data_IF_602967386255
#
_entry.id   IF_602967386255
#
_cell.length_a   1.000
_cell.length_b   1.000
_cell.length_c   1.000
_cell.angle_alpha   90.00
_cell.angle_beta   90.00
_cell.angle_gamma   90.00
#
_symmetry.space_group_name_H-M   'P 1'
#
loop_
_entity.id
_entity.type
_entity.pdbx_description
1 polymer ?
#
# COMPACT_ATOMS: atom_id res chain seq x y z
N UNK A 1 1.64 -9.10 -21.01
CA UNK A 1 2.69 -7.96 -20.38
C UNK A 1 3.14 -8.77 -19.32
N UNK A 2 3.32 -9.48 -17.94
CA UNK A 2 3.90 -9.98 -17.00
C UNK A 2 4.55 -10.95 -17.45
N UNK A 3 4.72 -11.91 -18.79
CA UNK A 3 5.78 -12.47 -19.15
C UNK A 3 7.02 -11.73 -19.66
N UNK A 4 6.61 -11.08 -20.05
CA UNK A 4 8.01 -9.88 -20.89
C UNK A 4 8.95 -9.15 -19.72
N UNK A 5 7.80 -8.95 -18.28
CA UNK A 5 8.74 -8.39 -17.27
C UNK A 5 8.69 -9.70 -15.97
N UNK A 6 8.82 -10.51 -16.32
CA UNK A 6 9.15 -11.64 -15.75
C UNK A 6 10.50 -11.74 -14.46
N UNK A 7 10.42 -11.86 -13.31
CA UNK A 7 11.07 -11.71 -12.40
C UNK A 7 11.89 -10.29 -12.55
N UNK A 8 11.25 -9.03 -13.25
CA UNK A 8 11.88 -7.93 -12.79
C UNK A 8 10.49 -6.59 -12.36
N UNK A 9 9.15 -6.92 -12.11
CA UNK A 9 8.00 -6.19 -11.97
C UNK A 9 7.48 -7.20 -11.10
N UNK A 10 7.93 -7.10 -9.76
CA UNK A 10 7.25 -8.14 -8.62
C UNK A 10 5.92 -7.97 -8.22
N UNK A 11 5.03 -6.76 -8.45
CA UNK A 11 3.72 -6.71 -8.29
C UNK A 11 2.66 -5.80 -9.41
N UNK A 12 1.77 -6.41 -9.58
CA UNK A 12 0.95 -6.00 -10.93
C UNK A 12 -0.32 -6.01 -10.17
N UNK A 13 -1.27 -4.74 -10.36
CA UNK A 13 -2.61 -5.02 -10.33
C UNK A 13 -3.12 -5.22 -11.79
N UNK A 14 -3.61 -6.79 -11.36
CA UNK A 14 -3.95 -7.52 -12.83
C UNK A 14 -5.12 -7.27 -13.49
N UNK A 15 -6.11 -6.65 -12.39
CA UNK A 15 -7.08 -5.94 -12.84
C UNK A 15 -7.79 -4.50 -12.38
N UNK A 16 -7.78 -3.53 -12.98
CA UNK A 16 -8.16 -2.42 -12.59
C UNK A 16 -9.47 -1.43 -12.53
N UNK A 17 -10.71 -1.35 -11.94
CA UNK A 17 -11.54 -0.46 -11.82
C UNK A 17 -12.65 -1.73 -12.69
N UNK A 18 -12.92 -2.58 -11.97
CA UNK A 18 -13.86 -3.60 -12.90
C UNK A 18 -15.10 -2.90 -12.11
N UNK A 19 -15.55 -2.93 -11.16
CA UNK A 19 -16.92 -2.41 -10.00
C UNK A 19 -17.63 -1.21 -11.26
N UNK A 20 -18.80 -1.53 -11.30
CA UNK A 20 -19.55 -0.46 -11.70
C UNK A 20 -19.83 0.81 -10.22
N UNK A 21 -20.18 1.72 -10.91
CA UNK A 21 -20.32 2.42 -9.68
C UNK A 21 -21.32 2.65 -8.91
N UNK A 22 -22.42 2.03 -9.44
CA UNK A 22 -24.09 2.25 -8.78
C UNK A 22 -23.78 0.36 -8.52
N UNK A 23 -23.29 0.06 -6.88
CA UNK A 23 -23.90 -0.47 -6.94
C UNK A 23 -24.77 -1.02 -5.58
N UNK A 24 -26.01 -0.67 -6.06
CA UNK A 24 -27.22 -0.57 -5.19
C UNK A 24 -27.68 -2.14 -5.26
N UNK A 25 -27.54 -3.08 -5.56
CA UNK A 25 -27.39 -4.41 -5.65
C UNK A 25 -27.69 -5.07 -4.16
N UNK A 26 -26.05 -4.73 -3.84
CA UNK A 26 -25.44 -4.92 -2.49
C UNK A 26 -26.74 -5.01 -0.95
N UNK A 27 -27.72 -3.69 -1.41
CA UNK A 27 -28.65 -3.48 -0.74
C UNK A 27 -29.59 -4.33 -0.45
N UNK A 28 -30.04 -5.44 -1.80
CA UNK A 28 -31.24 -6.29 -2.00
C UNK A 28 -30.20 -7.61 -2.00
N UNK A 29 -29.12 -7.89 -2.04
CA UNK A 29 -28.05 -9.40 -1.76
C UNK A 29 -26.70 -8.66 -1.25
N UNK A 30 -26.59 -8.89 -0.19
CA UNK A 30 -25.05 -8.64 0.35
C UNK A 30 -24.13 -9.28 0.02
N UNK A 31 -24.04 -10.22 -0.48
CA UNK A 31 -23.00 -10.87 -1.07
C UNK A 31 -22.49 -10.76 -2.64
N UNK A 32 -23.54 -9.37 -2.96
CA UNK A 32 -23.38 -9.80 -4.80
C UNK A 32 -22.64 -8.08 -5.30
N UNK A 33 -22.22 -8.11 -6.46
CA UNK A 33 -21.27 -7.15 -7.05
C UNK A 33 -21.97 -7.30 -8.44
N UNK A 34 -21.62 -6.11 -8.56
CA UNK A 34 -21.82 -5.36 -10.22
C UNK A 34 -20.41 -5.15 -10.81
N UNK A 35 -20.00 -5.58 -11.83
CA UNK A 35 -19.27 -5.45 -12.78
C UNK A 35 -19.01 -3.94 -13.94
N UNK A 36 -18.71 -3.20 -13.83
CA UNK A 36 -18.40 -2.42 -14.82
C UNK A 36 -18.69 -2.64 -16.43
N UNK A 37 -19.33 -2.04 -17.01
CA UNK A 37 -19.94 -1.98 -18.65
C UNK A 37 -18.28 -2.50 -19.35
N UNK A 38 -17.72 -3.31 -20.35
CA UNK A 38 -16.94 -3.48 -20.37
C UNK A 38 -16.85 -4.23 -21.93
N UNK A 39 -16.20 -4.42 -22.86
CA UNK A 39 -15.84 -5.88 -23.98
C UNK A 39 -15.78 -6.71 -23.34
N UNK A 40 -14.69 -6.57 -22.12
CA UNK A 40 -14.51 -7.97 -21.45
C UNK A 40 -15.67 -8.73 -20.56
N UNK A 41 -16.07 -7.67 -19.77
CA UNK A 41 -17.30 -8.03 -18.84
C UNK A 41 -18.75 -9.01 -20.39
N UNK A 42 -18.83 -8.11 -21.22
CA UNK A 42 -19.76 -8.27 -22.15
C UNK A 42 -19.83 -9.38 -22.66
N UNK A 43 -18.16 -9.98 -23.59
CA UNK A 43 -18.30 -10.75 -23.94
C UNK A 43 -17.61 -11.85 -23.76
N UNK A 44 -17.19 -12.11 -22.67
CA UNK A 44 -16.72 -13.33 -21.64
C UNK A 44 -17.28 -13.32 -20.33
N UNK A 45 -18.31 -12.76 -19.68
CA UNK A 45 -18.52 -12.29 -18.61
C UNK A 45 -17.46 -11.87 -16.82
N UNK A 46 -18.14 -12.40 -16.48
CA UNK A 46 -17.57 -12.53 -15.26
C UNK A 46 -15.78 -13.22 -15.04
N UNK A 47 -15.99 -14.56 -15.70
CA UNK A 47 -14.47 -15.11 -15.48
C UNK A 47 -13.22 -14.24 -16.67
N UNK A 48 -13.47 -13.00 -17.29
CA UNK A 48 -12.57 -12.34 -17.86
C UNK A 48 -11.37 -12.14 -16.17
N UNK A 49 -11.89 -11.89 -15.33
CA UNK A 49 -11.17 -11.66 -13.86
C UNK A 49 -10.52 -12.65 -13.99
N UNK A 50 -10.79 -13.99 -13.88
CA UNK A 50 -10.24 -14.92 -13.34
C UNK A 50 -9.36 -15.72 -14.34
N UNK A 51 -9.51 -15.51 -15.36
CA UNK A 51 -8.53 -15.93 -16.57
C UNK A 51 -7.04 -14.80 -16.38
N UNK A 52 -7.77 -13.87 -16.59
CA UNK A 52 -6.77 -12.82 -15.95
C UNK A 52 -5.51 -13.00 -15.32
N UNK A 53 -6.16 -13.53 -13.92
CA UNK A 53 -5.20 -13.57 -12.71
C UNK A 53 -4.66 -14.88 -13.07
N UNK A 54 -5.31 -16.23 -13.59
CA UNK A 54 -4.67 -17.24 -14.38
C UNK A 54 -3.77 -17.25 -15.17
N UNK A 55 -3.28 -16.35 -16.23
CA UNK A 55 -2.96 -16.03 -17.29
C UNK A 55 -1.41 -15.19 -16.59
N UNK A 56 -1.92 -14.15 -15.64
CA UNK A 56 -0.55 -13.61 -15.25
C UNK A 56 -0.08 -14.22 -14.29
N UNK A 57 -0.90 -15.13 -13.07
CA UNK A 57 0.24 -16.19 -12.72
C UNK A 57 0.86 -17.30 -13.52
N UNK A 58 0.31 -17.87 -14.66
CA UNK A 58 1.31 -18.96 -15.23
C UNK A 58 2.08 -18.07 -16.16
N UNK A 59 2.19 -16.74 -16.61
CA UNK A 59 3.30 -15.90 -17.02
C UNK A 59 4.41 -15.39 -16.25
N UNK A 60 3.75 -15.04 -14.57
CA UNK A 60 5.03 -15.11 -13.64
C UNK A 60 4.51 -15.80 -12.53
N UNK A 61 4.78 -17.07 -11.91
CA UNK A 61 4.50 -17.44 -10.73
C UNK A 61 4.78 -16.80 -9.51
N UNK A 62 6.09 -15.86 -9.92
CA UNK A 62 6.63 -15.49 -8.55
C UNK A 62 6.18 -14.18 -8.12
N UNK A 63 5.57 -13.10 -9.18
CA UNK A 63 4.50 -12.11 -9.23
C UNK A 63 3.23 -12.47 -7.78
N UNK A 64 3.45 -11.13 -6.90
CA UNK A 64 2.34 -10.86 -6.42
C UNK A 64 1.35 -10.27 -6.85
N UNK A 65 0.38 -10.81 -7.03
CA UNK A 65 -0.81 -10.24 -7.81
C UNK A 65 -2.30 -9.96 -7.24
N UNK A 66 -2.34 -8.75 -7.54
CA UNK A 66 -3.34 -7.63 -7.01
C UNK A 66 -4.73 -7.29 -8.21
N UNK A 67 -5.85 -6.76 -7.31
CA UNK A 67 -7.24 -6.28 -8.04
C UNK A 67 -7.07 -4.86 -7.40
N UNK A 68 -6.94 -3.78 -8.01
CA UNK A 68 -7.43 -2.11 -7.69
C UNK A 68 -8.56 -1.44 -7.93
N UNK A 69 -8.93 -0.83 -7.36
CA UNK A 69 -10.43 -0.35 -7.30
C UNK A 69 -9.99 1.06 -6.64
N UNK A 70 -11.40 2.27 -6.98
CA UNK A 70 -11.44 3.26 -6.07
C UNK A 70 -12.65 3.29 -5.50
N UNK A 71 -13.11 4.54 -4.61
CA UNK A 71 -14.14 4.57 -3.90
C UNK A 71 -14.95 3.32 -2.67
N UNK A 72 -13.58 2.26 -2.97
CA UNK A 72 -13.91 1.53 -1.93
C UNK A 72 -12.93 0.70 -0.48
N UNK A 73 -12.46 2.27 -0.18
CA UNK A 73 -11.59 2.58 1.01
C UNK A 73 -12.19 2.25 2.34
N UNK A 74 -13.71 2.37 2.58
CA UNK A 74 -14.34 2.80 3.98
C UNK A 74 -15.47 2.09 3.66
N UNK A 75 -15.45 1.24 4.78
CA UNK A 75 -16.67 0.45 5.16
C UNK A 75 -18.20 1.04 5.32
N UNK A 76 -19.10 0.62 4.61
CA UNK A 76 -20.06 1.27 4.84
C UNK A 76 -20.91 1.99 3.90
N UNK A 77 -20.13 1.76 2.37
CA UNK A 77 -20.33 2.18 1.05
C UNK A 77 -20.52 0.83 0.35
N UNK A 78 -21.95 1.42 -0.71
CA UNK A 78 -22.04 -0.47 -1.49
C UNK A 78 -20.85 -0.75 -2.22
N UNK A 79 -20.54 0.20 -2.58
CA UNK A 79 -19.21 0.12 -3.36
C UNK A 79 -18.06 -0.72 -2.69
N UNK A 80 -17.70 -0.36 -1.51
CA UNK A 80 -16.87 -1.02 -0.55
C UNK A 80 -17.30 -2.44 -0.35
N UNK A 81 -18.83 -2.93 -0.10
CA UNK A 81 -18.65 -4.17 -0.03
C UNK A 81 -18.75 -4.77 -0.93
N UNK A 82 -19.34 -4.52 -2.04
CA UNK A 82 -19.21 -5.23 -3.70
C UNK A 82 -17.50 -5.73 -3.82
N UNK A 83 -17.00 -4.75 -3.54
CA UNK A 83 -15.11 -4.74 -3.68
C UNK A 83 -15.00 -5.77 -2.59
N UNK A 84 -15.20 -5.68 -1.79
CA UNK A 84 -15.05 -6.95 -0.91
C UNK A 84 -15.55 -8.37 -0.96
N UNK A 85 -16.75 -8.61 -1.65
CA UNK A 85 -17.10 -9.92 -2.08
C UNK A 85 -16.30 -10.45 -3.18
N UNK A 86 -16.20 -9.14 -3.84
CA UNK A 86 -15.34 -9.46 -5.46
C UNK A 86 -13.74 -10.53 -4.71
N UNK A 87 -13.43 -9.57 -4.11
CA UNK A 87 -12.12 -9.50 -3.51
C UNK A 87 -12.20 -11.04 -2.83
N UNK A 88 -13.08 -11.59 -1.80
CA UNK A 88 -13.58 -12.82 -1.40
C UNK A 88 -13.43 -14.09 -1.72
N UNK A 89 -14.30 -13.53 -3.15
CA UNK A 89 -14.57 -14.50 -3.98
C UNK A 89 -13.91 -15.22 -4.97
N UNK A 90 -12.38 -14.16 -5.40
CA UNK A 90 -11.25 -14.57 -6.19
C UNK A 90 -10.35 -15.23 -5.08
N UNK A 91 -10.49 -14.75 -3.88
CA UNK A 91 -9.65 -15.64 -2.53
C UNK A 91 -10.28 -17.30 -2.24
N UNK A 92 -11.44 -17.25 -2.39
CA UNK A 92 -12.20 -18.15 -2.25
C UNK A 92 -11.92 -19.21 -3.62
N UNK A 93 -12.07 -18.98 -4.81
CA UNK A 93 -11.75 -19.64 -5.53
C UNK A 93 -10.50 -20.24 -6.10
N UNK A 94 -9.56 -19.76 -5.16
CA UNK A 94 -8.05 -20.54 -5.19
C UNK A 94 -7.29 -19.59 -5.50
N UNK A 95 -7.75 -18.76 -6.70
CA UNK A 95 -6.63 -18.10 -7.43
C UNK A 95 -5.52 -17.25 -7.00
N UNK A 96 -4.74 -17.11 -7.83
CA UNK A 96 -2.93 -16.62 -7.04
C UNK A 96 -3.16 -15.21 -6.72
N UNK A 97 -4.24 -14.66 -5.92
CA UNK A 97 -4.15 -13.70 -5.73
C UNK A 97 -3.46 -12.92 -3.95
N UNK A 98 -2.85 -12.22 -4.09
CA UNK A 98 -2.08 -11.74 -2.48
C UNK A 98 -2.66 -10.79 -2.10
N UNK A 99 -3.47 -9.30 -2.55
CA UNK A 99 -4.19 -8.75 -1.76
C UNK A 99 -5.11 -7.24 -3.06
N UNK A 100 -5.44 -6.45 -2.60
CA UNK A 100 -6.26 -5.73 -2.95
C UNK A 100 -5.89 -4.33 -2.59
N UNK A 101 -6.00 -3.21 -3.79
CA UNK A 101 -5.26 -2.26 -4.19
C UNK A 101 -6.51 -1.04 -3.76
N UNK A 102 -6.20 -0.13 -3.01
CA UNK A 102 -7.49 0.56 -2.03
C UNK A 102 -6.90 1.97 -2.98
N UNK A 103 -7.18 2.96 -3.71
CA UNK A 103 -6.88 3.97 -4.52
C UNK A 103 -6.31 5.02 -3.57
N UNK A 104 -7.38 5.09 -2.79
CA UNK A 104 -7.16 6.53 -1.71
C UNK A 104 -7.45 7.70 -2.08
N UNK A 105 -8.38 8.28 -3.33
CA UNK A 105 -8.47 9.33 -3.92
C UNK A 105 -9.57 10.07 -2.54
N UNK A 106 -8.92 11.11 -1.93
CA UNK A 106 -9.68 11.37 -1.52
C UNK A 106 -9.98 13.24 -1.57
N UNK A 107 -11.01 13.90 -0.34
CA UNK A 107 -11.06 14.97 -0.89
C UNK A 107 -11.06 15.40 0.62
N UNK A 108 -9.97 16.43 1.43
CA UNK A 108 -10.28 16.84 2.40
C UNK A 108 -11.68 17.04 3.31
N UNK A 109 -11.63 16.12 4.44
CA UNK A 109 -13.11 15.92 4.85
C UNK A 109 -13.59 14.97 4.77
N UNK A 110 -13.49 14.01 4.33
CA UNK A 110 -13.80 12.65 3.45
C UNK A 110 -13.28 11.37 4.25
N UNK A 111 -12.35 11.07 4.61
CA UNK A 111 -11.79 10.25 5.36
C UNK A 111 -12.54 10.57 6.70
N UNK A 112 -12.98 8.60 6.79
CA UNK A 112 -13.32 8.26 8.38
C UNK A 112 -12.11 6.98 8.35
N UNK A 113 -10.53 7.69 9.44
CA UNK A 113 -9.83 6.74 9.84
C UNK A 113 -10.15 5.63 10.37
N UNK A 114 -11.37 5.45 11.20
CA UNK A 114 -11.90 3.77 11.71
C UNK A 114 -12.48 2.98 10.78
N UNK A 115 -13.11 3.63 9.51
CA UNK A 115 -13.65 2.79 8.62
C UNK A 115 -12.68 2.13 7.70
N UNK A 116 -12.53 3.38 7.54
CA UNK A 116 -10.54 3.07 6.51
C UNK A 116 -9.96 1.75 7.28
N UNK A 117 -9.69 1.49 8.56
CA UNK A 117 -9.05 0.80 9.36
C UNK A 117 -9.60 -0.53 9.00
N UNK A 118 -10.97 -0.39 9.80
CA UNK A 118 -11.93 -1.45 9.75
C UNK A 118 -11.95 -2.31 8.05
N UNK A 119 -11.88 -1.62 6.96
CA UNK A 119 -11.75 -2.23 5.69
C UNK A 119 -10.29 -3.08 5.61
N UNK A 120 -8.91 -2.45 6.13
CA UNK A 120 -8.05 -2.95 5.77
C UNK A 120 -7.84 -4.65 6.94
N UNK A 121 -8.48 -4.25 7.77
CA UNK A 121 -8.45 -5.28 8.86
C UNK A 121 -9.74 -6.46 8.43
N UNK A 122 -10.60 -6.31 7.32
CA UNK A 122 -11.25 -7.00 6.63
C UNK A 122 -10.28 -8.08 5.76
N UNK A 123 -9.59 -7.62 5.04
CA UNK A 123 -8.61 -8.31 4.16
C UNK A 123 -7.79 -8.85 5.21
N UNK A 124 -6.85 -8.61 6.24
CA UNK A 124 -6.21 -9.09 6.80
C UNK A 124 -7.04 -10.71 7.33
N UNK A 125 -8.29 -10.37 8.04
CA UNK A 125 -9.16 -11.46 8.23
C UNK A 125 -9.47 -12.96 6.91
N UNK A 126 -9.17 -12.70 6.15
CA UNK A 126 -8.83 -12.96 4.59
C UNK A 126 -7.70 -13.62 4.26
N UNK A 127 -6.40 -13.15 5.13
CA UNK A 127 -5.23 -13.38 4.78
C UNK A 127 -4.47 -12.50 3.17
N UNK A 128 -5.31 -11.48 3.20
CA UNK A 128 -4.84 -10.83 1.90
C UNK A 128 -4.04 -9.16 2.71
N UNK A 129 -2.97 -9.38 1.41
CA UNK A 129 -2.54 -7.77 1.80
C UNK A 129 -3.50 -6.57 1.27
N UNK A 130 -3.20 -5.35 1.75
CA UNK A 130 -4.15 -4.29 1.26
C UNK A 130 -2.31 -3.43 1.07
N UNK A 131 -2.70 -2.61 0.13
CA UNK A 131 -2.08 -1.69 -0.74
C UNK A 131 -2.36 -0.16 -1.35
N UNK A 132 -1.63 0.56 -0.84
CA UNK A 132 -2.53 1.84 -1.06
C UNK A 132 -1.96 2.62 -2.43
N UNK A 133 -2.80 2.53 -3.17
CA UNK A 133 -1.96 2.61 -4.97
C UNK A 133 -1.78 3.89 -5.60
N UNK A 134 -2.91 5.16 -5.23
CA UNK A 134 -2.86 6.00 -5.79
C UNK A 134 -3.18 7.27 -5.13
N UNK A 135 -2.88 7.21 -3.34
CA UNK A 135 -3.02 8.28 -2.74
C UNK A 135 -3.09 9.75 -3.54
N UNK A 136 -4.03 10.75 -3.46
CA UNK A 136 -3.83 11.49 -3.27
C UNK A 136 -5.10 12.47 -2.56
N UNK A 137 -5.13 12.99 -1.79
CA UNK A 137 -5.92 14.51 -1.31
C UNK A 137 -6.29 15.71 -1.36
N UNK A 138 -7.29 15.48 -2.43
CA UNK A 138 -7.73 17.03 -3.36
C UNK A 138 -8.49 18.18 -1.72
N UNK A 139 -8.02 19.19 -1.65
CA UNK A 139 -8.27 20.37 -0.84
C UNK A 139 -9.88 20.37 -1.16
N UNK A 140 -10.70 20.66 -0.29
CA UNK A 140 -12.20 20.81 -0.14
C UNK A 140 -12.39 22.42 -0.83
N UNK A 141 -11.80 22.90 -0.18
CA UNK A 141 -11.85 24.27 -0.39
C UNK A 141 -10.63 24.94 0.09
N UNK A 142 -9.85 25.47 -1.15
CA UNK A 142 -8.33 26.11 -1.22
C UNK A 142 -7.96 26.88 -0.89
N UNK A 143 -9.23 27.81 -0.43
CA UNK A 143 -8.87 29.21 0.20
C UNK A 143 -9.50 29.43 1.67
N UNK A 144 -9.59 28.25 2.37
CA UNK A 144 -9.61 28.09 3.77
C UNK A 144 -8.33 28.20 4.60
N UNK A 145 -8.51 29.43 5.26
CA UNK A 145 -6.98 29.39 6.44
C UNK A 145 -6.02 27.87 6.65
N UNK A 146 -7.17 27.20 7.12
CA UNK A 146 -6.46 25.97 7.50
C UNK A 146 -6.41 24.93 6.59
N UNK A 147 -6.59 24.94 5.45
CA UNK A 147 -7.06 24.11 3.95
C UNK A 147 -5.86 22.91 4.01
N UNK A 148 -4.20 23.66 4.26
CA UNK A 148 -3.19 22.64 4.00
C UNK A 148 -3.18 21.86 4.91
N UNK A 149 -3.37 22.48 6.31
CA UNK A 149 -3.23 21.95 7.76
C UNK A 149 -4.10 20.25 7.85
N UNK A 150 -5.23 20.85 7.23
CA UNK A 150 -6.19 19.82 6.97
C UNK A 150 -5.67 18.75 6.33
N UNK A 151 -5.51 18.70 5.36
CA UNK A 151 -5.04 17.87 4.36
C UNK A 151 -3.30 17.33 5.15
N UNK A 152 -2.45 18.54 5.50
CA UNK A 152 -1.41 17.37 6.47
C UNK A 152 -1.90 16.26 7.08
N UNK A 153 -2.69 16.61 8.01
CA UNK A 153 -3.06 15.50 9.20
C UNK A 153 -4.03 14.30 8.30
N UNK A 154 -4.72 14.28 7.60
CA UNK A 154 -5.33 13.53 6.92
C UNK A 154 -4.38 12.41 6.13
N UNK A 155 -3.11 12.89 5.48
CA UNK A 155 -1.93 12.56 4.94
C UNK A 155 -1.29 11.41 6.13
N UNK A 156 -0.90 12.24 7.27
CA UNK A 156 -0.31 11.96 8.74
C UNK A 156 -1.41 10.63 9.20
N UNK A 157 -2.43 10.29 9.03
CA UNK A 157 -3.68 9.83 9.60
C UNK A 157 -3.55 8.34 8.70
N UNK A 158 -3.56 8.29 7.16
CA UNK A 158 -3.63 7.42 6.31
C UNK A 158 -2.13 6.63 6.31
N UNK A 159 -1.14 7.62 6.31
CA UNK A 159 0.31 6.49 6.62
C UNK A 159 0.27 5.90 8.61
N UNK A 160 -0.26 6.50 8.72
CA UNK A 160 -0.21 5.95 10.54
C UNK A 160 -0.85 4.93 10.63
N UNK A 161 -2.53 4.22 10.15
CA UNK A 161 -3.00 3.37 9.39
C UNK A 161 -1.98 2.33 8.22
N UNK A 162 -1.60 2.62 7.46
CA UNK A 162 -0.79 2.29 6.96
C UNK A 162 0.51 1.09 8.19
N UNK A 163 1.21 2.13 8.56
CA UNK A 163 2.26 1.67 9.32
C UNK A 163 2.23 0.76 10.36
N UNK A 164 0.27 0.85 10.75
CA UNK A 164 0.46 0.16 12.15
C UNK A 164 -0.64 -1.53 11.76
N UNK A 165 -1.35 -1.68 10.34
CA UNK A 165 -1.57 -2.39 10.15
C UNK A 165 -0.19 -4.04 9.29
N UNK A 166 -0.23 -5.05 9.92
CA UNK A 166 0.95 -5.58 8.85
C UNK A 166 0.92 -6.39 7.84
N UNK A 167 -0.54 -6.37 7.77
CA UNK A 167 -1.17 -6.78 5.80
C UNK A 167 -1.24 -5.79 5.15
N UNK A 168 -0.75 -4.07 5.26
CA UNK A 168 -0.45 -3.17 4.65
C UNK A 168 0.89 -3.18 3.73
N UNK A 169 1.41 -3.75 2.34
CA UNK A 169 3.07 -3.78 2.26
C UNK A 169 3.53 -2.59 1.32
N UNK A 170 2.68 -1.87 0.48
CA UNK A 170 3.01 -0.50 -0.02
C UNK A 170 1.58 0.98 0.05
N UNK A 171 2.24 2.00 0.00
CA UNK A 171 1.71 3.32 0.04
C UNK A 171 2.19 4.12 -1.18
N UNK A 172 1.62 3.90 -2.00
CA UNK A 172 1.76 5.09 -3.51
C UNK A 172 1.21 6.56 -3.37
N UNK A 173 1.73 7.69 -3.82
CA UNK A 173 1.19 8.71 -4.07
C UNK A 173 1.08 9.14 -5.21
N UNK A 174 -0.13 9.13 -6.15
CA UNK A 174 -0.59 9.21 -7.45
C UNK A 174 -0.06 10.68 -7.70
N UNK A 175 1.13 11.36 -7.76
CA UNK A 175 1.81 11.73 -8.70
C UNK A 175 2.91 12.80 -7.65
N UNK A 176 4.17 13.38 -7.78
CA UNK A 176 4.94 14.29 -7.35
C UNK A 176 4.47 15.36 -6.90
N UNK A 177 4.06 16.85 -8.12
CA UNK A 177 3.24 17.78 -7.83
C UNK A 177 1.79 17.68 -8.52
N UNK A 178 1.81 19.26 -7.89
CA UNK A 178 0.55 19.97 -7.98
C UNK A 178 -0.08 20.55 -9.28
N UNK A 179 0.88 20.55 -10.15
CA UNK A 179 1.50 20.93 -11.43
C UNK A 179 0.99 19.73 -12.38
N UNK A 180 1.28 18.79 -12.23
CA UNK A 180 1.28 17.47 -12.93
C UNK A 180 0.16 16.46 -12.38
N UNK A 181 -1.10 16.73 -11.40
CA UNK A 181 -1.87 15.98 -10.82
C UNK A 181 -3.23 15.59 -11.82
N UNK A 182 -3.92 14.65 -11.99
CA UNK A 182 -4.67 14.68 -12.80
C UNK A 182 -6.16 15.15 -12.22
N UNK A 183 -6.04 15.48 -10.77
CA UNK A 183 -6.93 16.33 -9.78
C UNK A 183 -6.64 18.18 -10.00
N UNK A 184 -7.76 18.84 -9.69
CA UNK A 184 -7.28 20.26 -9.30
C UNK A 184 -7.44 20.30 -7.65
N UNK A 185 -7.32 21.10 -7.17
CA UNK A 185 -7.04 22.02 -5.54
C UNK A 185 -6.39 21.17 -5.05
N UNK A 186 -4.76 20.80 -5.54
CA UNK A 186 -3.36 20.86 -5.01
C UNK A 186 -3.78 19.60 -3.79
N UNK A 187 -3.70 18.18 -4.78
CA UNK A 187 -4.02 17.04 -3.85
C UNK A 187 -2.31 16.36 -3.51
N UNK A 188 -1.23 16.81 -4.23
CA UNK A 188 -0.44 16.16 -4.12
C UNK A 188 0.60 16.55 -2.96
N UNK A 189 1.96 16.25 -2.47
CA UNK A 189 2.73 16.51 -1.46
C UNK A 189 3.55 17.86 -1.62
N UNK A 190 4.07 17.78 -3.00
CA UNK A 190 4.84 19.20 -3.17
C UNK A 190 3.40 20.09 -4.31
N UNK A 191 4.40 21.08 -4.01
CA UNK A 191 3.18 22.09 -4.66
C UNK A 191 3.69 22.44 -6.19
N UNK A 192 3.50 23.29 -6.47
CA UNK A 192 3.45 24.14 -8.52
C UNK A 192 5.08 24.38 -8.53
N UNK A 193 5.39 24.70 -7.59
CA UNK A 193 6.76 25.20 -7.55
C UNK A 193 7.88 23.71 -6.75
N UNK A 194 7.86 22.98 -7.11
CA UNK A 194 7.91 21.71 -6.53
C UNK A 194 8.66 21.94 -4.99
N UNK A 195 8.14 22.54 -4.13
CA UNK A 195 7.57 22.56 -3.01
C UNK A 195 7.37 21.95 -1.73
N UNK A 196 8.02 21.30 -0.71
CA UNK A 196 7.44 20.26 -0.04
C UNK A 196 6.29 21.04 0.88
N UNK A 197 4.94 20.77 0.52
CA UNK A 197 3.59 21.24 1.64
C UNK A 197 3.49 20.31 3.18
N UNK A 198 3.05 20.97 4.08
CA UNK A 198 2.94 20.24 5.31
C UNK A 198 2.23 19.43 5.62
N UNK A 199 1.68 18.58 4.50
CA UNK A 199 1.32 17.19 3.80
C UNK A 199 2.45 16.04 4.11
N UNK A 200 3.48 16.60 3.03
CA UNK A 200 5.02 15.83 3.13
C UNK A 200 6.15 15.98 4.34
N UNK A 201 5.68 16.90 5.16
CA UNK A 201 6.31 16.95 6.41
C UNK A 201 5.71 15.70 7.38
N UNK A 202 4.49 16.00 7.47
CA UNK A 202 3.33 15.22 8.11
C UNK A 202 3.75 13.34 7.76
N UNK A 203 3.57 13.34 6.62
CA UNK A 203 4.31 11.77 6.12
C UNK A 203 5.24 11.52 6.95
N UNK A 204 6.46 12.19 6.01
CA UNK A 204 7.92 12.20 6.65
C UNK A 204 8.15 11.56 7.66
N UNK A 205 7.14 12.84 9.02
CA UNK A 205 7.15 12.67 10.74
C UNK A 205 7.11 11.17 10.98
N UNK A 206 5.65 10.41 10.55
CA UNK A 206 5.14 9.27 10.89
C UNK A 206 5.91 8.27 10.45
N UNK A 207 6.91 8.03 9.08
CA UNK A 207 7.54 7.59 8.54
C UNK A 207 8.73 7.28 9.96
N UNK A 208 9.84 8.35 10.33
CA UNK A 208 10.27 8.30 10.86
C UNK A 208 10.02 8.00 12.45
N UNK A 209 8.57 8.41 13.08
CA UNK A 209 8.71 7.83 14.23
C UNK A 209 8.47 6.30 14.17
N UNK A 210 7.98 5.66 13.31
CA UNK A 210 8.13 4.31 12.71
C UNK A 210 9.35 3.43 12.81
N UNK A 211 10.37 4.01 12.16
CA UNK A 211 11.51 3.96 12.27
C UNK A 211 12.52 3.81 13.88
N UNK A 212 11.92 5.14 14.46
CA UNK A 212 12.29 5.36 15.76
C UNK A 212 11.53 3.93 17.05
N UNK A 213 10.56 4.01 17.05
CA UNK A 213 10.21 2.34 17.69
C UNK A 213 10.52 1.42 16.85
N UNK A 214 10.74 0.98 15.80
CA UNK A 214 11.44 -0.20 15.20
C UNK A 214 13.18 -0.32 16.04
N UNK A 215 13.87 0.57 16.16
CA UNK A 215 15.22 0.89 17.01
C UNK A 215 15.18 0.77 18.33
N UNK A 216 14.08 1.68 18.90
CA UNK A 216 14.38 0.83 20.46
C UNK A 216 13.48 -0.12 20.82
N UNK A 217 12.88 -0.66 19.63
CA UNK A 217 12.14 -1.89 20.21
C UNK A 217 13.10 -3.01 19.89
N UNK A 218 14.05 -3.41 19.32
CA UNK A 218 15.08 -3.65 19.49
C UNK A 218 16.28 -3.93 20.47
N UNK A 219 15.75 -3.93 21.67
CA UNK A 219 16.50 -4.60 22.93
C UNK A 219 17.55 -5.40 22.46
N UNK A 220 18.94 -5.19 22.32
CA UNK A 220 19.74 -6.02 22.06
C UNK A 220 19.33 -7.43 22.89
N UNK A 221 19.15 -8.95 22.42
CA UNK A 221 19.13 -9.96 22.73
C UNK A 221 20.10 -10.09 24.20
N UNK A 222 19.11 -9.79 25.24
CA UNK A 222 20.43 -10.22 26.65
C UNK A 222 20.81 -11.07 26.30
N UNK A 223 22.17 -11.10 25.90
CA UNK A 223 23.24 -12.10 26.10
C UNK A 223 22.80 -13.40 27.35
N UNK A 224 22.01 -14.33 27.39
CA UNK A 224 22.38 -15.24 28.10
C UNK A 224 23.48 -15.78 27.75
N UNK A 225 24.58 -15.84 28.54
CA UNK A 225 25.61 -16.37 29.25
C UNK A 225 25.96 -17.22 27.89
N UNK A 226 25.90 -17.12 26.85
CA UNK A 226 26.76 -18.06 25.62
C UNK A 226 27.95 -17.42 24.99
N UNK A 227 28.73 -18.33 25.01
CA UNK A 227 30.55 -17.63 24.47
C UNK A 227 29.99 -16.14 23.29
N UNK A 228 30.11 -14.99 23.25
CA UNK A 228 30.22 -14.40 22.78
C UNK A 228 30.92 -14.59 20.86
N UNK A 229 30.02 -15.42 19.82
CA UNK A 229 30.33 -15.02 18.96
C UNK A 229 30.85 -14.16 18.34
N UNK A 230 31.97 -14.39 17.35
CA UNK A 230 32.75 -13.85 17.03
C UNK A 230 32.72 -13.06 15.45
N UNK A 231 32.49 -11.85 14.97
CA UNK A 231 31.85 -10.90 14.25
C UNK A 231 32.70 -10.90 13.33
N UNK A 232 32.47 -11.59 12.05
CA UNK A 232 33.33 -11.98 10.66
C UNK A 232 33.56 -10.73 9.61
N UNK A 233 32.17 -10.20 9.40
CA UNK A 233 31.65 -9.43 8.40
C UNK A 233 30.55 -8.37 8.45
N UNK A 234 30.46 -6.74 8.30
CA UNK A 234 29.76 -5.88 8.48
C UNK A 234 29.39 -5.94 6.70
N UNK A 235 28.12 -5.76 6.04
CA UNK A 235 27.77 -5.58 4.71
C UNK A 235 26.69 -4.05 5.23
N UNK A 236 26.81 -3.39 4.39
CA UNK A 236 25.44 -2.09 4.63
C UNK A 236 25.25 -2.65 3.17
N UNK A 237 23.28 -1.88 3.56
CA UNK A 237 22.31 -1.39 2.18
C UNK A 237 21.86 -0.18 2.49
N UNK A 238 21.83 -0.03 1.44
CA UNK A 238 20.58 1.30 1.28
C UNK A 238 19.12 0.47 1.65
N UNK A 239 18.09 1.71 1.36
CA UNK A 239 16.58 1.23 1.95
C UNK A 239 16.19 0.65 0.70
N UNK A 240 16.95 0.17 -0.63
CA UNK A 240 16.59 -0.65 -2.14
C UNK A 240 17.14 -1.63 -1.46
N UNK A 241 17.33 -2.00 -0.78
CA UNK A 241 18.20 -3.39 -0.74
C UNK A 241 20.20 -3.40 -1.20
N UNK A 242 20.18 -2.33 -1.77
CA UNK A 242 21.34 -2.28 -2.23
C UNK A 242 22.68 -2.14 -1.92
N UNK A 243 23.54 -3.77 -1.97
CA UNK A 243 25.42 -2.87 -0.64
C UNK A 243 25.60 -1.53 -0.97
N UNK A 244 26.01 -1.04 -0.31
CA UNK A 244 26.76 0.53 -0.03
C UNK A 244 28.58 0.16 0.63
N UNK A 245 29.09 0.84 -0.28
CA UNK A 245 30.59 0.79 -0.43
C UNK A 245 31.02 1.95 0.74
N UNK A 246 30.13 2.82 0.86
CA UNK A 246 30.22 4.29 1.78
C UNK A 246 29.43 4.47 2.51
N UNK A 247 28.61 3.91 3.55
CA UNK A 247 27.39 4.03 4.32
C UNK A 247 27.13 5.14 5.07
N UNK A 248 26.66 6.72 4.19
CA UNK A 248 26.65 7.54 4.69
C UNK A 248 24.90 7.68 4.37
N UNK A 249 23.77 8.44 5.75
CA UNK A 249 22.11 8.48 5.64
C UNK A 249 21.97 7.23 6.75
N UNK A 250 20.65 6.79 6.18
CA UNK A 250 20.04 5.77 6.55
C UNK A 250 20.69 4.21 5.62
N UNK A 251 20.62 3.29 6.57
CA UNK A 251 21.31 2.15 6.11
C UNK A 251 21.00 1.14 7.08
N UNK A 252 20.92 0.09 6.26
CA UNK A 252 20.68 -1.36 6.86
C UNK A 252 22.29 -2.24 6.97
N UNK A 253 22.79 -2.07 8.42
CA UNK A 253 24.09 -3.02 8.89
C UNK A 253 23.44 -4.20 8.68
N UNK A 254 24.29 -5.10 7.98
CA UNK A 254 24.15 -6.73 8.84
C UNK A 254 25.48 -7.47 8.74
N UNK A 255 25.44 -7.90 10.30
CA UNK A 255 26.40 -8.43 10.82
C UNK A 255 26.61 -10.02 10.49
N UNK A 256 27.17 -10.74 10.44
CA UNK A 256 27.39 -11.88 9.93
C UNK A 256 28.49 -12.12 11.16
N UNK A 257 28.34 -13.95 11.81
CA UNK A 257 28.59 -14.15 13.11
C UNK A 257 29.27 -15.81 12.72
N UNK A 258 30.63 -15.58 13.31
CA UNK A 258 31.29 -17.37 12.80
C UNK A 258 30.17 -18.43 13.43
N UNK A 259 29.48 -18.34 14.20
CA UNK A 259 28.53 -18.94 14.67
C UNK A 259 27.06 -19.79 13.60
N UNK A 260 27.16 -18.89 12.32
CA UNK A 260 26.39 -18.68 11.20
C UNK A 260 25.19 -17.54 11.57
N UNK A 261 24.93 -17.25 12.64
CA UNK A 261 24.32 -16.41 12.90
C UNK A 261 24.24 -14.69 12.40
N UNK A 262 23.36 -13.78 12.26
CA UNK A 262 22.79 -12.59 11.40
C UNK A 262 21.83 -12.00 12.08
N UNK A 263 23.07 -11.01 12.65
CA UNK A 263 22.40 -9.48 13.26
C UNK A 263 22.03 -8.54 12.15
N UNK A 264 20.87 -7.62 12.12
CA UNK A 264 20.21 -7.10 11.47
C UNK A 264 20.35 -5.33 12.00
N UNK A 265 20.63 -4.71 11.99
CA UNK A 265 20.38 -3.27 12.14
C UNK A 265 20.28 -2.11 11.25
N UNK A 266 19.34 -1.25 11.35
CA UNK A 266 19.08 -0.01 10.97
C UNK A 266 19.41 1.10 11.57
N UNK A 267 20.45 2.03 11.03
CA UNK A 267 21.15 2.99 11.36
C UNK A 267 20.48 4.52 10.36
N UNK A 268 21.28 5.33 11.21
CA UNK A 268 21.18 6.27 10.18
C UNK A 268 22.27 7.49 11.40
N UNK A 269 22.69 7.72 10.27
CA UNK A 269 23.99 8.54 10.67
C UNK A 269 24.69 9.60 9.02
#
# INVERSE_FOLDING_TARGET
>A
MSGRYKGKITEWDVCNEVLDDDQSIVRSDPTAYKLRPSIWATYIGEEFIDSAFVWAHQADPDAKLYINEYGAEMVGKTKTEAYYNLVKRLKESGLAIEGCGLQCHFTTGELDTMKLEKNIRRYDNLGLKCIITELDIALADPTAEDALERQAKEYGAITRIFLRNENCSSMLVWGISDNHSWRKNAPLLFNHELKAKPAYYNVHAQLRKAVEQLSTGLESPKTDGKPSARLLRTVYYNIMGQEMTSPTGFRIERRFYDDGSIETIKTYK
#
